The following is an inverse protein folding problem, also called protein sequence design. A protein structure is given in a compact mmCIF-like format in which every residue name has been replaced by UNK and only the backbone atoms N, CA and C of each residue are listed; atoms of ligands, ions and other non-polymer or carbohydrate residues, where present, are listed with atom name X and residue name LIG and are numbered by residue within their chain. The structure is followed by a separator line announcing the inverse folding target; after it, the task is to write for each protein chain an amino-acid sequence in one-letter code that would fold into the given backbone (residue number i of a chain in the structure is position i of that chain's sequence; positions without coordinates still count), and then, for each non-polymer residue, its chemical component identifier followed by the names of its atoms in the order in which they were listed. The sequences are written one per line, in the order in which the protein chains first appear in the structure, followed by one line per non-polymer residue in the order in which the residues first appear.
data_IF_583433169168
#
_entry.id   IF_583433169168
#
_cell.length_a   1.000
_cell.length_b   1.000
_cell.length_c   1.000
_cell.angle_alpha   90.00
_cell.angle_beta   90.00
_cell.angle_gamma   90.00
#
_symmetry.space_group_name_H-M   'P 1'
#
loop_
_entity.id
_entity.type
_entity.pdbx_description
1 polymer ?
#
# COMPACT_ATOMS: atom_id res chain seq x y z
N UNK A 1 0.58 -38.59 23.27
CA UNK A 1 -0.53 -37.92 23.14
C UNK A 1 -1.61 -38.23 22.09
N UNK A 2 -3.15 -37.97 22.51
CA UNK A 2 -3.82 -38.62 21.85
C UNK A 2 -3.96 -37.61 20.34
N UNK A 3 -5.05 -38.69 19.14
CA UNK A 3 -4.94 -37.77 18.12
C UNK A 3 -5.83 -36.17 18.24
N UNK A 4 -6.50 -36.13 18.74
CA UNK A 4 -7.23 -34.74 19.24
C UNK A 4 -6.47 -34.03 19.81
N UNK A 5 -5.43 -34.37 20.77
CA UNK A 5 -4.18 -33.27 21.10
C UNK A 5 -2.98 -33.18 20.18
N UNK A 6 -2.69 -33.70 19.10
CA UNK A 6 -1.85 -33.66 18.42
C UNK A 6 -2.43 -32.75 17.33
N UNK A 7 -3.98 -32.89 16.75
CA UNK A 7 -4.70 -31.82 16.22
C UNK A 7 -4.84 -30.55 16.76
N UNK A 8 -4.76 -30.49 17.85
CA UNK A 8 -4.98 -28.95 18.38
C UNK A 8 -3.72 -28.24 18.58
N UNK A 9 -2.76 -28.91 18.80
CA UNK A 9 -1.61 -28.26 18.76
C UNK A 9 -0.73 -27.86 17.68
N UNK A 10 -1.18 -28.87 16.43
CA UNK A 10 -1.22 -28.36 15.14
C UNK A 10 -1.38 -26.90 14.26
N UNK A 11 -2.99 -26.51 15.41
CA UNK A 11 -3.97 -26.04 14.81
C UNK A 11 -3.71 -24.64 15.67
N UNK A 12 -3.04 -24.74 16.66
CA UNK A 12 -2.62 -23.47 17.61
C UNK A 12 -1.62 -23.23 17.08
N UNK A 13 -0.76 -24.18 16.84
CA UNK A 13 0.83 -23.76 16.23
C UNK A 13 0.98 -22.90 15.06
N UNK A 14 0.04 -23.79 13.89
CA UNK A 14 -0.17 -22.48 12.52
C UNK A 14 -0.85 -21.17 13.06
N UNK A 15 -1.71 -20.96 13.64
CA UNK A 15 -2.18 -19.77 14.05
C UNK A 15 -1.28 -18.93 14.48
N UNK A 16 -0.46 -19.44 15.58
CA UNK A 16 0.49 -18.64 16.17
C UNK A 16 1.44 -18.08 14.69
N UNK A 17 1.96 -19.22 13.69
CA UNK A 17 2.67 -18.55 13.00
C UNK A 17 1.84 -17.26 12.09
N UNK A 18 0.61 -18.02 11.55
CA UNK A 18 -0.22 -16.60 11.01
C UNK A 18 0.33 -15.59 11.76
N UNK A 19 -0.55 -15.51 12.73
CA UNK A 19 -0.40 -14.04 13.57
C UNK A 19 0.59 -13.76 14.17
N UNK A 20 1.65 -14.41 14.18
CA UNK A 20 3.30 -13.25 13.88
C UNK A 20 3.91 -13.00 12.94
N UNK A 21 3.86 -14.27 11.67
CA UNK A 21 4.29 -13.40 10.88
C UNK A 21 2.98 -13.40 9.19
N UNK A 22 1.71 -12.56 9.99
CA UNK A 22 1.01 -11.60 8.93
C UNK A 22 1.63 -10.37 8.45
N UNK A 23 2.34 -9.87 8.73
CA UNK A 23 2.15 -8.87 8.07
C UNK A 23 3.77 -9.20 7.19
N UNK A 24 4.29 -10.46 6.91
CA UNK A 24 5.11 -10.97 6.06
C UNK A 24 3.95 -11.59 4.90
N UNK A 25 2.74 -11.66 4.99
CA UNK A 25 1.47 -12.06 3.86
C UNK A 25 0.88 -10.86 3.50
N UNK A 26 1.28 -10.36 4.23
CA UNK A 26 -0.39 -8.64 4.25
C UNK A 26 0.67 -7.85 3.46
N UNK A 27 2.31 -7.40 3.75
CA UNK A 27 3.27 -6.66 2.67
C UNK A 27 4.10 -7.46 1.95
N UNK A 28 4.07 -7.66 0.84
CA UNK A 28 5.46 -8.31 0.60
C UNK A 28 6.18 -7.43 -0.48
N UNK A 29 7.08 -6.87 0.31
CA UNK A 29 8.31 -5.71 -0.47
C UNK A 29 8.87 -6.41 -1.79
N UNK A 30 8.82 -5.27 -2.75
CA UNK A 30 9.46 -5.92 -3.73
C UNK A 30 10.99 -4.84 -3.91
N UNK A 31 11.89 -5.21 -4.58
CA UNK A 31 13.07 -4.61 -4.66
C UNK A 31 13.35 -3.79 -5.32
N UNK A 32 14.74 -2.77 -5.32
CA UNK A 32 14.77 -1.90 -5.80
C UNK A 32 15.12 -2.31 -7.91
N UNK A 33 14.27 -1.73 -8.47
CA UNK A 33 14.37 -2.03 -10.32
C UNK A 33 15.03 -0.27 -11.30
N UNK A 34 15.81 -0.72 -11.56
CA UNK A 34 16.49 0.42 -12.65
C UNK A 34 15.47 0.91 -13.20
N UNK A 35 15.02 2.08 -13.56
CA UNK A 35 14.45 2.82 -14.65
C UNK A 35 15.05 3.67 -15.13
N UNK A 36 14.29 4.53 -16.19
CA UNK A 36 14.62 5.96 -17.02
C UNK A 36 13.67 7.06 -15.94
N UNK A 37 12.68 6.94 -15.07
CA UNK A 37 11.65 7.43 -15.09
C UNK A 37 12.44 8.74 -13.93
N UNK A 38 11.55 9.86 -13.65
CA UNK A 38 11.99 10.24 -12.31
C UNK A 38 11.74 10.65 -11.40
N UNK A 39 12.50 10.41 -10.02
CA UNK A 39 11.97 9.63 -8.69
C UNK A 39 12.45 10.89 -7.78
N UNK A 40 11.77 11.58 -7.53
CA UNK A 40 11.79 11.90 -5.89
C UNK A 40 12.06 10.90 -4.56
N UNK A 41 12.91 11.24 -3.29
CA UNK A 41 12.87 11.30 -2.26
C UNK A 41 12.21 12.34 -1.31
N UNK A 42 10.87 11.43 -0.60
CA UNK A 42 10.45 12.39 0.26
C UNK A 42 10.82 11.98 1.70
N UNK A 43 11.29 12.86 2.21
CA UNK A 43 11.92 12.21 3.52
C UNK A 43 10.82 12.67 4.99
N UNK A 44 9.77 11.61 5.81
CA UNK A 44 9.02 11.59 6.85
C UNK A 44 10.21 11.25 8.14
N UNK A 45 9.58 10.00 8.96
CA UNK A 45 10.53 9.02 9.65
C UNK A 45 11.30 8.37 8.72
N UNK A 46 11.01 8.35 7.46
CA UNK A 46 11.63 7.14 6.20
C UNK A 46 11.82 7.98 5.20
N UNK A 47 12.86 7.49 4.11
CA UNK A 47 13.27 8.12 3.13
C UNK A 47 11.94 7.35 2.36
N UNK A 48 11.32 7.55 1.41
CA UNK A 48 10.06 7.41 0.73
C UNK A 48 10.82 7.77 -0.74
N UNK A 49 10.98 6.73 -1.78
CA UNK A 49 11.18 6.90 -3.44
C UNK A 49 10.08 6.99 -3.46
N UNK A 50 9.55 8.08 -4.48
CA UNK A 50 8.06 7.83 -5.33
C UNK A 50 8.55 8.45 -6.94
N UNK A 51 7.97 7.64 -7.55
CA UNK A 51 8.56 7.64 -9.12
C UNK A 51 7.76 8.63 -10.19
N UNK A 52 8.01 9.96 -10.27
CA UNK A 52 7.26 10.93 -10.89
C UNK A 52 6.70 10.43 -12.71
N UNK A 53 6.34 10.66 -12.91
CA UNK A 53 5.74 10.18 -14.49
C UNK A 53 4.98 11.83 -15.00
N UNK A 54 4.80 11.83 -16.02
CA UNK A 54 4.24 12.84 -16.88
C UNK A 54 4.32 14.17 -16.12
N UNK A 55 5.72 14.73 -15.44
CA UNK A 55 5.63 15.96 -14.90
C UNK A 55 5.09 17.00 -15.61
N UNK A 56 4.72 17.99 -14.64
CA UNK A 56 4.32 19.70 -15.62
C UNK A 56 2.98 20.02 -15.83
N UNK A 57 1.85 18.96 -15.23
CA UNK A 57 0.48 19.32 -14.91
C UNK A 57 0.26 19.68 -13.47
N UNK A 58 -0.54 20.66 -13.84
CA UNK A 58 -1.34 21.44 -12.39
C UNK A 58 -2.31 20.17 -11.98
N UNK A 59 -2.64 18.73 -12.26
CA UNK A 59 -3.60 18.16 -11.91
C UNK A 59 -2.35 17.22 -11.24
N UNK A 60 -2.18 16.45 -9.88
CA UNK A 60 -1.75 15.15 -9.71
C UNK A 60 -2.54 13.63 -8.98
N UNK A 61 -1.93 12.82 -9.74
CA UNK A 61 -2.08 11.67 -9.17
C UNK A 61 -1.10 11.25 -8.73
N UNK A 62 -1.91 11.11 -7.25
CA UNK A 62 -0.77 10.24 -6.09
C UNK A 62 -1.51 8.52 -5.87
N UNK A 63 -0.66 7.96 -6.49
CA UNK A 63 -1.30 6.24 -6.88
C UNK A 63 -0.12 5.64 -5.84
N UNK A 64 -1.08 4.54 -5.25
CA UNK A 64 -0.95 3.66 -4.34
C UNK A 64 -0.81 2.33 -4.55
N UNK A 65 -0.16 1.67 -4.86
CA UNK A 65 -0.46 0.18 -5.55
C UNK A 65 -0.45 -0.68 -4.06
N UNK A 66 -0.76 -2.14 -5.07
CA UNK A 66 -1.60 -3.24 -4.38
C UNK A 66 0.53 -4.31 -3.55
N UNK A 67 -0.54 -5.11 -2.58
CA UNK A 67 0.34 -6.12 -2.28
C UNK A 67 1.79 -6.63 -3.48
N UNK A 68 2.67 -6.56 -3.30
CA UNK A 68 4.00 -6.88 -4.35
C UNK A 68 3.97 -6.03 -5.80
N UNK A 69 3.79 -5.01 -5.63
CA UNK A 69 3.63 -4.42 -7.15
C UNK A 69 4.90 -3.85 -7.20
N UNK A 70 5.29 -3.28 -8.35
CA UNK A 70 6.32 -2.58 -8.56
C UNK A 70 6.18 -1.30 -9.51
N UNK A 71 6.56 0.04 -8.32
CA UNK A 71 6.37 0.97 -9.56
C UNK A 71 6.97 0.93 -10.47
N UNK A 72 8.14 1.30 -11.02
CA UNK A 72 8.84 0.71 -11.53
C UNK A 72 8.44 -0.12 -12.71
N UNK A 73 7.66 -1.50 -13.11
CA UNK A 73 7.23 -2.01 -13.61
C UNK A 73 6.11 -1.44 -14.34
N UNK A 74 4.80 -0.83 -13.09
CA UNK A 74 3.74 -0.57 -14.04
C UNK A 74 3.96 1.08 -14.43
N UNK A 75 4.94 2.13 -14.40
CA UNK A 75 5.15 3.13 -14.79
C UNK A 75 4.92 2.86 -16.05
N UNK A 76 5.48 2.57 -17.02
CA UNK A 76 5.49 2.74 -18.47
C UNK A 76 4.02 2.38 -18.55
N UNK A 77 2.55 1.43 -17.83
CA UNK A 77 1.79 1.72 -18.57
C UNK A 77 0.92 2.67 -17.90
N UNK A 78 1.05 3.24 -16.59
CA UNK A 78 0.22 4.48 -16.09
C UNK A 78 0.72 5.72 -16.66
N UNK A 79 1.72 5.87 -16.62
CA UNK A 79 1.90 6.81 -17.69
C UNK A 79 1.76 7.04 -19.13
N UNK A 80 1.40 6.26 -20.13
CA UNK A 80 0.74 6.05 -21.24
C UNK A 80 -0.91 6.35 -21.35
N UNK A 81 -1.21 5.52 -19.60
CA UNK A 81 -2.68 5.66 -19.74
C UNK A 81 -3.12 6.61 -19.18
N UNK A 82 -2.47 7.46 -18.76
CA UNK A 82 -2.86 8.92 -18.07
C UNK A 82 -1.83 10.21 -18.53
N UNK A 83 -1.73 10.67 -19.54
CA UNK A 83 -0.53 11.09 -20.22
C UNK A 83 -0.63 12.83 -20.19
N UNK A 84 -1.75 13.53 -19.62
CA UNK A 84 -2.40 14.86 -18.66
C UNK A 84 -1.96 14.92 -17.75
N UNK A 85 -1.23 13.85 -16.66
CA UNK A 85 -1.92 13.90 -15.51
C UNK A 85 -0.71 14.06 -14.93
N UNK A 86 -0.01 14.56 -13.98
CA UNK A 86 1.65 14.58 -13.54
C UNK A 86 1.25 13.24 -11.95
N UNK A 87 1.69 12.43 -12.36
CA UNK A 87 1.47 11.03 -11.24
C UNK A 87 2.78 10.52 -10.68
N UNK A 88 2.35 10.42 -9.16
CA UNK A 88 3.73 10.39 -8.43
C UNK A 88 3.32 8.70 -7.71
N UNK A 89 4.15 7.60 -8.34
CA UNK A 89 4.50 6.59 -7.84
C UNK A 89 4.54 6.39 -6.63
N UNK A 90 3.88 6.04 -5.25
CA UNK A 90 4.15 5.57 -4.36
C UNK A 90 5.04 4.67 -3.97
N UNK A 91 6.58 3.98 -3.34
CA UNK A 91 7.21 2.67 -2.89
C UNK A 91 6.70 3.10 -1.55
N UNK A 92 6.07 2.42 -1.16
CA UNK A 92 5.98 2.35 0.40
C UNK A 92 6.64 1.93 0.94
N UNK A 93 6.94 2.05 2.40
CA UNK A 93 8.05 1.53 3.43
C UNK A 93 8.89 -0.23 3.03
N UNK A 94 9.86 0.02 2.74
CA UNK A 94 10.90 -1.34 2.67
C UNK A 94 10.21 -1.84 1.24
N UNK A 95 9.44 -0.82 0.09
CA UNK A 95 9.21 -1.39 -1.43
C UNK A 95 10.62 -0.76 -2.10
N UNK A 96 10.47 -0.99 -3.27
CA UNK A 96 11.33 -0.32 -4.23
C UNK A 96 12.75 0.64 -3.87
N UNK A 97 13.19 0.73 -2.96
CA UNK A 97 14.44 0.98 -2.16
C UNK A 97 13.83 2.29 -1.57
N UNK A 98 12.68 2.26 -0.71
CA UNK A 98 11.93 3.28 0.53
C UNK A 98 12.65 2.64 1.67
N UNK A 99 13.02 3.54 2.38
CA UNK A 99 13.69 3.05 3.67
C UNK A 99 11.87 2.34 4.69
N UNK A 100 12.84 1.52 6.00
CA UNK A 100 11.45 1.39 7.06
C UNK A 100 10.53 0.14 6.85
N UNK A 101 9.88 -0.26 7.70
CA UNK A 101 9.33 -1.32 7.34
C UNK A 101 7.55 -1.41 7.21
N UNK A 102 7.08 -2.11 6.21
CA UNK A 102 5.62 -1.61 6.36
C UNK A 102 4.78 -2.02 7.18
N UNK A 103 3.94 -1.04 8.06
CA UNK A 103 2.87 -1.10 8.68
C UNK A 103 1.61 0.04 8.54
N UNK A 104 0.47 -0.94 8.82
CA UNK A 104 -0.54 0.35 8.45
C UNK A 104 -0.72 1.52 8.90
N UNK A 105 0.25 1.80 10.02
CA UNK A 105 0.03 3.25 10.89
C UNK A 105 0.94 4.00 9.99
N UNK A 106 2.15 3.30 9.49
CA UNK A 106 3.28 3.97 8.83
C UNK A 106 2.86 4.31 7.43
N UNK A 107 2.04 3.53 6.73
CA UNK A 107 1.70 3.40 5.10
C UNK A 107 0.92 4.98 5.03
N UNK A 108 -0.62 4.71 6.37
CA UNK A 108 -1.14 6.01 6.52
C UNK A 108 -0.27 7.41 7.00
N UNK A 109 0.60 7.55 7.71
CA UNK A 109 0.95 8.61 8.26
C UNK A 109 1.55 9.21 6.69
N UNK A 110 2.53 8.50 6.08
CA UNK A 110 3.65 8.47 4.85
C UNK A 110 2.29 8.96 3.67
N UNK A 111 1.38 8.48 3.50
CA UNK A 111 0.49 8.57 2.62
C UNK A 111 -0.24 9.95 2.87
N UNK A 112 -0.86 10.25 4.37
CA UNK A 112 -0.82 11.80 4.47
C UNK A 112 -0.01 12.60 3.94
N UNK A 113 1.64 12.54 4.47
CA UNK A 113 2.62 13.31 4.21
C UNK A 113 2.66 13.96 2.91
N UNK A 114 2.79 12.75 1.92
CA UNK A 114 2.42 12.93 0.48
C UNK A 114 1.55 13.40 0.00
N UNK A 115 0.56 12.94 0.53
CA UNK A 115 -0.78 14.46 0.18
C UNK A 115 -0.86 15.52 0.38
N UNK A 116 -0.45 15.85 1.63
CA UNK A 116 -0.15 17.37 2.00
C UNK A 116 0.73 18.13 1.58
N UNK A 117 2.33 17.44 0.98
CA UNK A 117 3.58 17.41 0.45
C UNK A 117 2.73 18.46 -1.57
N UNK A 118 2.24 17.30 -2.02
CA UNK A 118 1.58 17.18 -3.44
C UNK A 118 0.56 18.48 -3.41
N UNK A 119 -0.19 18.74 -2.46
CA UNK A 119 -1.52 19.40 -2.51
C UNK A 119 -1.14 20.57 -2.09
N UNK A 120 0.21 21.10 -2.34
CA UNK A 120 0.98 22.61 -2.05
C UNK A 120 1.22 22.88 -3.69
N UNK A 121 2.32 21.90 -4.45
CA UNK A 121 2.83 21.64 -5.19
C UNK A 121 1.62 22.11 -6.84
N UNK A 122 0.35 21.33 -6.33
CA UNK A 122 -1.36 21.32 -7.64
C UNK A 122 -2.21 21.65 -7.54
N UNK A 123 -3.03 22.30 -8.72
CA UNK A 123 -4.19 22.81 -8.11
C UNK A 123 -5.30 21.99 -8.09
N UNK A 124 -5.17 20.55 -8.30
CA UNK A 124 -5.90 19.95 -7.68
C UNK A 124 -4.89 18.04 -7.18
N UNK A 125 -5.25 17.33 -6.07
CA UNK A 125 -4.58 15.71 -5.94
C UNK A 125 -5.95 14.86 -5.76
N UNK A 126 -5.09 13.89 -6.87
CA UNK A 126 -6.91 12.91 -6.84
C UNK A 126 -5.45 11.86 -5.99
N UNK A 127 -6.67 10.74 -5.41
CA UNK A 127 -5.91 9.45 -4.83
C UNK A 127 -6.43 8.34 -5.37
N UNK A 128 -5.46 7.33 -6.33
CA UNK A 128 -5.70 5.97 -6.65
C UNK A 128 -5.03 4.93 -5.85
N UNK A 129 -6.33 3.92 -5.30
CA UNK A 129 -5.84 2.70 -4.94
C UNK A 129 -5.91 1.68 -5.20
N UNK A 130 -5.06 1.17 -5.62
CA UNK A 130 -5.19 -0.47 -6.20
C UNK A 130 -4.95 -1.57 -4.95
N UNK A 131 -5.85 -2.52 -4.81
CA UNK A 131 -6.02 -3.51 -4.38
C UNK A 131 -5.31 -3.05 -2.37
N UNK A 132 -4.23 -3.53 -2.14
CA UNK A 132 -4.13 -3.19 -0.74
C UNK A 132 -3.44 -1.25 -0.84
N UNK A 133 -3.40 -0.49 -1.58
CA UNK A 133 -3.47 0.61 -1.80
C UNK A 133 -4.82 1.54 -1.51
N UNK A 134 -6.16 0.91 -2.08
CA UNK A 134 -7.31 0.99 -1.85
C UNK A 134 -7.56 1.47 0.00
N UNK A 135 -7.01 0.77 0.35
CA UNK A 135 -6.87 1.10 2.22
C UNK A 135 -5.93 1.88 2.14
N UNK A 136 -5.30 2.64 1.83
CA UNK A 136 -4.29 3.64 1.99
C UNK A 136 -5.04 4.73 1.12
N UNK A 137 -5.64 5.01 0.22
CA UNK A 137 -6.12 5.70 -0.70
C UNK A 137 -7.41 6.25 0.22
N UNK A 138 -8.42 5.31 0.97
CA UNK A 138 -9.58 5.55 1.23
C UNK A 138 -9.73 6.80 2.43
N UNK A 139 -8.26 5.91 3.37
CA UNK A 139 -7.62 6.86 4.24
C UNK A 139 -7.23 7.58 4.49
N UNK A 140 -6.29 8.43 2.86
CA UNK A 140 -6.19 9.67 2.78
C UNK A 140 -7.64 10.70 2.74
N UNK A 141 -8.76 9.82 1.70
CA UNK A 141 -9.95 10.88 1.57
C UNK A 141 -10.73 10.73 2.60
N UNK A 142 -10.78 10.10 3.66
CA UNK A 142 -11.08 9.91 4.46
C UNK A 142 -10.15 11.88 5.53
N UNK A 143 -9.39 11.81 5.18
CA UNK A 143 -8.75 13.15 6.65
C UNK A 143 -8.67 14.02 5.73
N UNK A 144 -8.92 14.06 4.25
CA UNK A 144 -8.26 15.44 3.15
C UNK A 144 -9.40 15.41 2.11
N UNK A 145 -9.39 16.62 1.71
CA UNK A 145 -10.45 16.66 0.69
C UNK A 145 -9.52 16.76 -1.16
N UNK A 146 -9.84 15.91 -1.23
CA UNK A 146 -9.26 14.83 -2.61
C UNK A 146 -9.82 15.19 -3.61
N UNK A 147 -9.70 15.78 -4.50
CA UNK A 147 -10.09 16.08 -6.00
C UNK A 147 -11.21 14.97 -6.49
N UNK A 148 -10.60 13.93 -5.92
CA UNK A 148 -11.54 13.10 -6.49
C UNK A 148 -10.08 11.39 -6.30
N UNK A 149 -11.50 10.20 -6.10
CA UNK A 149 -10.98 8.91 -5.19
C UNK A 149 -11.54 8.03 -6.34
N UNK A 150 -10.39 7.49 -6.75
CA UNK A 150 -10.12 5.73 -7.39
C UNK A 150 -9.88 4.84 -6.96
N UNK A 151 -10.43 3.87 -7.25
CA UNK A 151 -10.18 2.51 -5.78
C UNK A 151 -10.57 1.11 -7.16
N UNK A 152 -9.15 1.05 -7.35
CA UNK A 152 -8.82 -0.47 -8.09
C UNK A 152 -8.75 -1.50 -7.46
N UNK A 153 -9.74 -2.79 -7.85
CA UNK A 153 -10.02 -4.23 -7.24
C UNK A 153 -9.94 -3.73 -5.44
N UNK A 154 -11.16 -2.88 -4.79
CA UNK A 154 -10.90 -2.51 -3.67
C UNK A 154 -11.16 -3.96 -2.61
N UNK A 155 -10.69 -3.93 -1.46
CA UNK A 155 -11.71 -4.97 -0.43
C UNK A 155 -12.41 -4.11 0.73
N UNK A 156 -13.40 -4.90 1.55
CA UNK A 156 -13.99 -4.16 2.50
C UNK A 156 -12.90 -3.98 3.29
N UNK A 157 -12.43 -5.12 4.09
CA UNK A 157 -11.45 -5.18 4.83
C UNK A 157 -10.00 -6.33 4.99
N UNK A 158 -9.04 -5.79 5.43
CA UNK A 158 -7.92 -6.76 5.39
C UNK A 158 -8.71 -8.20 6.09
N UNK A 159 -9.40 -7.66 7.55
CA UNK A 159 -10.15 -8.51 8.43
C UNK A 159 -10.76 -9.81 7.09
N UNK A 160 -12.08 -9.00 6.60
CA UNK A 160 -12.25 -9.98 5.86
C UNK A 160 -11.93 -10.55 4.41
N UNK A 161 -11.24 -10.41 3.72
CA UNK A 161 -9.61 -10.84 3.24
C UNK A 161 -8.86 -12.22 3.90
N UNK A 162 -8.70 -12.23 5.50
CA UNK A 162 -7.89 -12.69 5.90
C UNK A 162 -8.97 -14.00 6.63
N UNK A 163 -10.33 -13.81 6.77
CA UNK A 163 -11.20 -14.82 7.32
C UNK A 163 -11.89 -15.37 5.95
N UNK A 164 -11.62 -14.79 4.63
CA UNK A 164 -11.63 -16.04 3.24
C UNK A 164 -10.69 -16.40 3.35
N UNK A 165 -9.46 -15.96 3.31
CA UNK A 165 -8.32 -17.36 2.99
C UNK A 165 -8.00 -18.48 4.45
N UNK A 166 -8.33 -17.68 5.55
CA UNK A 166 -8.34 -18.50 6.37
C UNK A 166 -9.52 -19.04 7.69
N UNK A 167 -10.47 -19.62 6.97
CA UNK A 167 -11.79 -19.29 7.66
C UNK A 167 -11.94 -20.43 8.55
N UNK A 168 -11.22 -21.06 9.16
CA UNK A 168 -10.84 -21.87 10.63
C UNK A 168 -10.64 -20.76 11.70
N UNK A 169 -9.97 -19.73 11.54
CA UNK A 169 -9.39 -19.20 11.94
C UNK A 169 -10.23 -17.98 13.02
N UNK A 170 -10.11 -17.32 13.87
CA UNK A 170 -10.97 -15.94 13.93
C UNK A 170 -10.41 -14.68 13.17
N UNK A 171 -10.02 -14.37 12.51
CA UNK A 171 -9.64 -13.71 11.62
C UNK A 171 -9.85 -12.07 11.99
N UNK A 172 -10.59 -11.97 13.01
CA UNK A 172 -11.03 -10.57 13.56
C UNK A 172 -10.38 -10.18 15.06
N UNK A 173 -9.79 -11.23 15.72
CA UNK A 173 -9.20 -11.48 16.98
C UNK A 173 -7.30 -11.46 16.38
N UNK A 174 -7.25 -12.21 15.31
CA UNK A 174 -6.08 -12.07 15.03
C UNK A 174 -5.15 -11.14 13.99
N UNK A 175 -5.90 -10.31 13.26
CA UNK A 175 -5.58 -9.34 12.03
C UNK A 175 -4.97 -8.40 12.96
N UNK A 176 -3.77 -7.51 13.08
CA UNK A 176 -3.20 -6.41 13.34
C UNK A 176 -3.27 -5.21 12.83
N UNK A 177 -3.57 -5.29 11.49
CA UNK A 177 -3.53 -4.45 10.92
C UNK A 177 -4.62 -4.81 9.29
N UNK A 178 -5.49 -3.70 9.94
CA UNK A 178 -7.34 -3.73 9.69
C UNK A 178 -7.76 -3.50 8.37
#
# INVERSE_FOLDING_TARGET
MSLIGTLLLVYVGFGLLLFFGQRSILYYPTPVIEHGFEEEVFTTEVDLRVIILNPGSDQAVLYFGGNADSMALNAPELSFALPELTIYLVNYRGYGGSGGVPTEAGLYSDALFLFDELSKRHVATYVVGRSLGSGVATYVAAKREVGKLVLITPFDSVVSVAGGHYPIYPANLMVRDR
#
